data_IF_441033392011
#
_entry.id   IF_441033392011
#
_cell.length_a   1.000
_cell.length_b   1.000
_cell.length_c   1.000
_cell.angle_alpha   90.00
_cell.angle_beta   90.00
_cell.angle_gamma   90.00
#
_symmetry.space_group_name_H-M   'P 1'
#
loop_
_entity.id
_entity.type
_entity.pdbx_description
1 polymer ?
#
# COMPACT_ATOMS: atom_id res chain seq x y z
N UNK A 1 13.88 12.13 3.31
CA UNK A 1 13.21 10.71 2.51
C UNK A 1 11.87 10.97 2.06
N UNK A 2 11.49 11.48 0.74
CA UNK A 2 10.11 11.35 0.45
C UNK A 2 8.74 10.79 -0.01
N UNK A 3 8.05 10.39 0.96
CA UNK A 3 7.01 9.41 0.93
C UNK A 3 6.10 10.04 -0.09
N UNK A 4 5.15 9.55 -0.88
CA UNK A 4 4.26 9.50 -2.05
C UNK A 4 2.64 8.63 -1.28
N UNK A 5 2.02 9.60 -1.23
CA UNK A 5 0.63 9.55 -0.94
C UNK A 5 -0.28 9.50 -1.92
N UNK A 6 -0.89 8.70 -2.26
CA UNK A 6 -2.49 8.56 -3.35
C UNK A 6 -3.03 9.32 -2.49
N UNK A 7 -3.79 10.54 -3.23
CA UNK A 7 -5.69 11.11 -2.58
C UNK A 7 -6.15 10.76 -3.78
N UNK A 8 -6.81 10.15 -3.53
CA UNK A 8 -8.28 9.46 -4.23
C UNK A 8 -9.80 10.40 -4.08
N UNK A 9 -10.16 11.10 -4.96
CA UNK A 9 -11.47 11.37 -4.59
C UNK A 9 -12.21 12.59 -6.09
N UNK A 10 -13.41 12.54 -6.27
CA UNK A 10 -13.48 12.65 -7.42
C UNK A 10 -13.78 14.54 -7.72
N UNK A 11 -13.52 15.16 -6.35
CA UNK A 11 -13.89 16.76 -6.49
C UNK A 11 -12.33 17.11 -6.43
N UNK A 12 -12.03 17.81 -7.89
CA UNK A 12 -11.08 18.57 -7.95
C UNK A 12 -10.29 19.75 -6.82
N UNK A 13 -11.14 19.83 -5.75
CA UNK A 13 -11.68 21.11 -4.74
C UNK A 13 -10.85 20.62 -3.73
N UNK A 14 -11.52 19.52 -3.39
CA UNK A 14 -11.25 18.30 -2.26
C UNK A 14 -9.17 17.86 -2.59
N UNK A 15 -9.43 17.19 -3.47
CA UNK A 15 -7.84 16.65 -4.04
C UNK A 15 -6.85 18.16 -4.03
N UNK A 16 -6.96 19.53 -4.35
CA UNK A 16 -6.39 20.86 -3.98
C UNK A 16 -6.26 20.95 -2.24
N UNK A 17 -6.97 20.88 -1.49
CA UNK A 17 -7.56 21.06 0.04
C UNK A 17 -6.39 20.13 0.25
N UNK A 18 -6.53 18.68 0.03
CA UNK A 18 -5.38 17.93 0.40
C UNK A 18 -4.32 17.98 0.66
N UNK A 19 -4.00 18.73 -0.85
CA UNK A 19 -2.22 18.67 -1.04
C UNK A 19 -2.07 20.00 -0.53
N UNK A 20 -2.72 20.82 0.00
CA UNK A 20 -2.43 21.90 1.15
C UNK A 20 -2.69 21.71 1.99
N UNK A 21 -3.20 20.69 2.52
CA UNK A 21 -3.09 20.00 3.88
C UNK A 21 -1.68 19.92 4.04
N UNK A 22 -1.59 18.96 3.88
CA UNK A 22 0.11 18.41 3.50
C UNK A 22 1.21 18.68 2.97
N UNK A 23 1.00 19.90 2.81
CA UNK A 23 2.25 20.99 2.15
C UNK A 23 3.07 21.29 3.02
N UNK A 24 3.09 21.79 4.28
CA UNK A 24 3.56 21.72 5.43
C UNK A 24 4.72 20.59 5.34
N UNK A 25 4.22 19.42 5.21
CA UNK A 25 5.31 18.36 5.52
C UNK A 25 6.57 17.78 4.32
N UNK A 26 7.44 18.63 4.68
CA UNK A 26 8.83 18.71 3.48
C UNK A 26 8.93 17.17 3.00
N UNK A 27 8.28 16.18 3.72
CA UNK A 27 9.15 14.67 3.20
C UNK A 27 7.80 14.05 2.99
N UNK A 28 6.27 14.80 2.63
CA UNK A 28 5.50 13.87 1.71
C UNK A 28 5.34 14.85 0.70
N UNK A 29 5.23 14.04 -0.47
CA UNK A 29 4.27 14.55 -2.12
C UNK A 29 3.50 13.75 -2.23
N UNK A 30 1.77 14.69 -2.34
CA UNK A 30 0.87 14.20 -2.62
C UNK A 30 0.49 14.04 -3.65
N UNK A 31 0.13 12.88 -4.35
CA UNK A 31 -0.46 12.53 -5.76
C UNK A 31 -2.26 12.51 -5.81
N UNK A 32 -2.63 13.51 -6.63
CA UNK A 32 -3.85 13.91 -6.54
C UNK A 32 -4.13 12.51 -7.94
N UNK A 33 -5.04 11.49 -7.64
CA UNK A 33 -6.13 10.78 -8.30
C UNK A 33 -7.36 11.05 -8.38
N UNK A 34 -7.77 10.94 -10.02
CA UNK A 34 -9.05 11.19 -10.15
C UNK A 34 -9.90 9.78 -10.39
N UNK A 35 -10.67 9.33 -9.84
CA UNK A 35 -11.40 8.12 -9.74
C UNK A 35 -12.01 7.27 -11.27
N UNK A 36 -11.84 6.69 -11.54
CA UNK A 36 -12.19 6.18 -13.09
C UNK A 36 -13.16 5.18 -12.89
N UNK A 37 -14.23 4.98 -13.78
CA UNK A 37 -15.33 4.24 -14.33
C UNK A 37 -15.26 3.11 -13.56
N UNK A 38 -14.06 2.27 -13.65
CA UNK A 38 -13.41 0.87 -13.41
C UNK A 38 -12.35 0.78 -12.61
N UNK A 39 -12.87 0.42 -10.96
CA UNK A 39 -12.50 0.26 -9.74
C UNK A 39 -10.73 -0.06 -10.15
N UNK A 40 -10.86 -1.42 -11.63
CA UNK A 40 -9.38 -1.87 -11.34
C UNK A 40 -8.53 -1.56 -12.35
N UNK A 41 -9.06 -0.06 -13.01
CA UNK A 41 -8.68 0.77 -13.77
C UNK A 41 -7.87 2.03 -12.34
N UNK A 42 -8.31 2.39 -11.95
CA UNK A 42 -8.15 2.87 -10.19
C UNK A 42 -6.91 2.28 -9.59
N UNK A 43 -7.17 0.93 -9.54
CA UNK A 43 -6.15 0.57 -8.39
C UNK A 43 -5.14 0.34 -9.46
N UNK A 44 -4.60 -0.08 -10.50
CA UNK A 44 -3.37 -0.13 -11.89
C UNK A 44 -2.78 1.10 -11.57
N UNK A 45 -3.99 2.53 -11.82
CA UNK A 45 -2.61 4.00 -11.59
C UNK A 45 -2.35 4.27 -10.44
N UNK A 46 -3.06 3.41 -9.28
CA UNK A 46 -2.53 3.46 -7.70
C UNK A 46 -1.65 2.62 -7.73
N UNK A 47 -1.25 1.69 -7.88
CA UNK A 47 0.17 0.53 -8.49
C UNK A 47 1.33 1.39 -9.38
N UNK A 48 0.81 1.63 -10.00
CA UNK A 48 1.65 2.26 -10.89
C UNK A 48 2.61 4.08 -10.63
N UNK A 49 1.55 4.69 -9.73
CA UNK A 49 1.87 5.51 -9.28
C UNK A 49 3.20 5.59 -8.10
N UNK A 50 3.32 3.77 -7.52
CA UNK A 50 4.42 3.61 -6.76
C UNK A 50 3.89 4.39 -5.62
N UNK A 51 2.78 4.95 -4.81
CA UNK A 51 2.50 5.19 -3.65
C UNK A 51 2.61 4.52 -2.27
N UNK A 52 3.05 5.18 -1.12
CA UNK A 52 3.18 4.60 0.04
C UNK A 52 2.25 4.38 0.90
N UNK A 53 1.20 5.24 0.46
CA UNK A 53 0.11 5.44 1.50
C UNK A 53 -1.26 5.41 0.36
N UNK A 54 -2.34 4.86 0.98
CA UNK A 54 -3.69 5.56 -0.19
C UNK A 54 -4.04 6.42 1.45
N UNK A 55 -5.35 7.47 0.37
CA UNK A 55 -6.31 7.92 0.98
C UNK A 55 -7.36 8.21 -0.07
N UNK A 56 -8.40 8.12 0.65
CA UNK A 56 -9.68 8.06 -0.05
C UNK A 56 -10.56 8.14 0.27
N UNK A 57 -11.40 9.26 -0.52
CA UNK A 57 -12.91 9.33 -0.07
C UNK A 57 -13.77 8.48 0.34
N UNK A 58 -15.13 8.60 1.07
CA UNK A 58 -15.73 7.26 1.36
C UNK A 58 -16.86 7.05 0.31
N UNK A 59 -17.10 8.87 -0.01
CA UNK A 59 -18.34 8.53 -1.26
C UNK A 59 -17.75 9.00 -2.41
N UNK A 60 -17.22 8.32 -3.23
CA UNK A 60 -16.73 8.67 -4.72
C UNK A 60 -17.77 8.99 -5.74
N UNK A 61 -19.23 8.76 -5.46
CA UNK A 61 -20.24 8.71 -6.08
C UNK A 61 -20.99 10.35 -6.09
N UNK A 62 -20.86 11.15 -5.27
CA UNK A 62 -21.52 12.20 -5.41
C UNK A 62 -21.18 13.10 -6.52
N UNK A 63 -20.28 13.56 -6.99
CA UNK A 63 -19.91 14.31 -7.87
C UNK A 63 -19.82 13.37 -9.57
N UNK A 64 -20.20 12.39 -9.60
CA UNK A 64 -19.60 11.83 -10.39
C UNK A 64 -20.08 10.43 -11.00
N UNK A 65 -21.92 10.47 -11.49
CA UNK A 65 -22.36 9.01 -11.60
C UNK A 65 -21.84 7.98 -12.45
N UNK A 66 -21.11 8.31 -13.24
CA UNK A 66 -20.13 7.33 -13.63
C UNK A 66 -19.16 6.22 -12.75
N UNK A 67 -19.52 7.12 -11.38
CA UNK A 67 -18.62 5.76 -10.29
C UNK A 67 -19.64 5.14 -9.59
N UNK A 68 -19.28 3.68 -9.99
CA UNK A 68 -20.57 3.06 -8.92
C UNK A 68 -20.21 2.19 -7.86
N UNK A 69 -19.21 2.64 -7.16
CA UNK A 69 -18.06 2.00 -6.43
C UNK A 69 -17.35 3.17 -4.85
N UNK A 70 -17.18 2.86 -3.93
CA UNK A 70 -17.47 3.79 -2.70
C UNK A 70 -15.61 3.73 -2.40
N UNK A 71 -15.61 4.43 -1.12
CA UNK A 71 -13.91 4.42 -1.32
C UNK A 71 -13.15 3.14 -0.25
N UNK A 72 -14.45 2.49 0.28
CA UNK A 72 -14.51 1.33 1.59
C UNK A 72 -13.71 -0.03 0.49
N UNK A 73 -14.66 -0.23 -0.95
CA UNK A 73 -14.41 -0.76 -2.09
C UNK A 73 -13.02 -0.83 -2.79
N UNK A 74 -12.65 0.12 -3.10
CA UNK A 74 -11.25 0.76 -3.24
C UNK A 74 -10.03 0.32 -2.32
N UNK A 75 -10.57 0.15 -0.71
CA UNK A 75 -9.64 -0.11 -0.09
C UNK A 75 -9.48 -1.86 0.16
N UNK A 76 -10.86 -2.10 -0.06
CA UNK A 76 -10.77 -3.54 -0.02
C UNK A 76 -9.86 -4.66 -1.41
N UNK A 77 -10.41 -3.55 -2.08
CA UNK A 77 -9.49 -4.27 -3.79
C UNK A 77 -7.90 -4.11 -3.17
N UNK A 78 -7.53 -3.09 -3.23
CA UNK A 78 -6.06 -2.65 -3.07
C UNK A 78 -5.62 -3.75 -1.72
N UNK A 79 -6.12 -3.77 -0.97
CA UNK A 79 -6.04 -4.90 0.64
C UNK A 79 -5.46 -6.03 -0.13
N UNK A 80 -6.75 -6.73 -0.89
CA UNK A 80 -6.11 -8.09 -1.76
C UNK A 80 -5.51 -8.25 -2.49
N UNK A 81 -4.42 -6.62 -3.17
CA UNK A 81 -3.80 -7.06 -4.11
C UNK A 81 -2.41 -6.86 -3.25
N UNK A 82 -2.26 -6.02 -2.15
CA UNK A 82 -1.36 -5.51 -1.35
C UNK A 82 -1.28 -5.55 -0.09
N UNK A 83 -0.87 -6.73 0.63
CA UNK A 83 -1.43 -6.90 1.85
C UNK A 83 -1.10 -6.10 3.27
N UNK A 84 -1.70 -5.62 4.14
CA UNK A 84 -0.92 -4.94 4.89
C UNK A 84 -0.17 -3.09 4.68
N UNK A 85 -0.87 -2.91 3.39
CA UNK A 85 -0.38 -1.46 2.35
C UNK A 85 -1.28 -0.60 3.47
N UNK A 86 -0.40 0.77 3.64
CA UNK A 86 -1.13 2.02 4.08
C UNK A 86 -2.52 2.16 3.69
N UNK A 87 -3.66 2.05 4.07
CA UNK A 87 -4.76 2.93 3.71
C UNK A 87 -5.64 3.48 4.62
N UNK A 88 -6.18 4.99 4.16
CA UNK A 88 -7.13 5.77 4.83
C UNK A 88 -8.48 5.85 4.59
N UNK A 89 -9.89 6.08 5.55
CA UNK A 89 -10.70 6.37 4.16
C UNK A 89 -10.77 8.11 4.81
N UNK A 90 -11.41 8.73 4.63
CA UNK A 90 -11.73 9.80 4.48
C UNK A 90 -13.28 10.24 4.95
N UNK A 91 -14.20 10.68 5.52
CA UNK A 91 -15.83 10.77 5.62
C UNK A 91 -16.35 11.87 6.01
N UNK A 92 -17.50 11.97 5.53
CA UNK A 92 -18.27 13.60 6.33
C UNK A 92 -19.26 12.50 7.21
N UNK A 93 -19.21 12.35 8.70
CA UNK A 93 -19.23 11.45 9.58
C UNK A 93 -20.43 12.47 9.97
N UNK A 94 -21.20 13.40 9.26
CA UNK A 94 -22.55 13.94 9.44
C UNK A 94 -23.35 13.01 8.67
N UNK A 95 -23.18 12.30 7.58
CA UNK A 95 -23.93 12.09 6.84
C UNK A 95 -23.86 10.30 6.68
N UNK A 96 -23.35 9.57 6.84
CA UNK A 96 -22.50 8.43 6.28
C UNK A 96 -22.05 7.47 8.14
N UNK A 97 -23.22 6.64 8.62
CA UNK A 97 -23.38 6.29 10.13
C UNK A 97 -22.65 5.03 9.74
N UNK A 98 -21.54 4.30 9.79
CA UNK A 98 -20.39 3.43 9.41
C UNK A 98 -21.34 2.28 10.03
N UNK A 99 -21.50 1.61 9.21
CA UNK A 99 -21.97 -0.04 9.36
C UNK A 99 -20.69 -0.44 10.25
N UNK A 100 -21.02 -1.52 11.39
CA UNK A 100 -19.92 -2.01 12.03
C UNK A 100 -18.98 -2.68 11.95
N UNK A 101 -18.94 -3.01 10.60
CA UNK A 101 -17.58 -3.98 10.28
C UNK A 101 -16.25 -3.29 9.50
N UNK A 102 -15.97 -1.96 9.82
CA UNK A 102 -14.91 -1.33 9.24
C UNK A 102 -14.01 -1.20 10.75
N UNK A 103 -12.65 -1.14 10.40
CA UNK A 103 -11.24 -0.74 11.22
C UNK A 103 -12.14 0.57 11.69
N UNK A 104 -12.13 1.04 12.93
CA UNK A 104 -12.38 2.12 12.98
C UNK A 104 -10.54 3.33 12.84
N UNK A 105 -9.36 2.17 13.09
CA UNK A 105 -8.48 3.12 13.13
C UNK A 105 -8.35 3.62 11.50
N UNK A 106 -8.63 3.32 10.56
CA UNK A 106 -8.18 3.49 8.94
C UNK A 106 -9.60 4.65 8.71
N UNK A 107 -10.77 5.20 9.20
CA UNK A 107 -11.52 6.15 9.11
C UNK A 107 -11.22 7.54 10.04
N UNK A 108 -11.03 8.11 9.00
CA UNK A 108 -10.98 9.79 9.46
C UNK A 108 -11.94 10.94 9.06
N UNK A 109 -12.32 11.75 9.71
CA UNK A 109 -13.61 12.73 9.01
C UNK A 109 -13.04 13.90 8.37
N UNK A 110 -13.25 14.76 7.40
CA UNK A 110 -12.56 15.61 6.37
C UNK A 110 -12.68 16.65 7.24
N UNK A 111 -13.16 16.86 8.10
CA UNK A 111 -13.32 18.36 9.16
C UNK A 111 -11.48 18.60 9.43
N UNK A 112 -10.88 17.43 9.52
CA UNK A 112 -9.63 17.45 9.41
C UNK A 112 -8.89 18.01 8.83
N UNK A 113 -9.14 18.60 7.61
CA UNK A 113 -8.65 19.25 6.80
C UNK A 113 -8.98 21.08 6.90
N UNK A 114 -10.04 21.10 8.27
CA UNK A 114 -10.27 22.44 8.38
C UNK A 114 -9.07 22.60 9.58
N UNK A 115 -9.23 24.17 9.64
CA UNK A 115 -8.08 24.75 10.57
C UNK A 115 -8.71 24.38 11.87
N UNK A 116 -10.08 24.30 11.78
CA UNK A 116 -10.55 24.10 13.72
C UNK A 116 -9.97 22.72 14.38
N UNK A 117 -9.21 22.09 13.93
CA UNK A 117 -9.19 21.02 14.29
C UNK A 117 -7.40 20.19 14.70
N UNK A 118 -6.61 21.11 14.53
CA UNK A 118 -5.20 21.49 14.43
C UNK A 118 -4.44 20.13 15.29
N UNK A 119 -4.97 19.84 16.35
CA UNK A 119 -4.44 18.60 17.44
C UNK A 119 -4.86 17.30 16.54
N UNK A 120 -6.12 17.33 16.16
CA UNK A 120 -6.38 15.63 15.45
C UNK A 120 -5.25 15.69 14.36
N UNK A 121 -5.22 16.92 13.33
CA UNK A 121 -4.70 17.20 12.26
C UNK A 121 -3.09 16.00 12.48
N UNK A 122 -2.52 17.17 13.15
CA UNK A 122 -1.13 16.50 13.80
C UNK A 122 -0.99 14.86 13.92
N UNK A 123 -1.92 14.29 14.91
CA UNK A 123 -2.15 13.13 15.05
C UNK A 123 -2.42 11.91 13.85
N UNK A 124 -3.31 12.59 12.59
CA UNK A 124 -3.41 11.65 11.28
C UNK A 124 -2.25 11.69 10.58
N UNK A 125 -1.17 12.75 11.01
CA UNK A 125 -0.09 13.20 9.71
C UNK A 125 1.07 12.10 10.47
N UNK A 126 0.99 12.32 11.62
CA UNK A 126 1.92 11.30 12.68
C UNK A 126 1.46 9.75 12.52
N UNK A 127 0.45 9.48 12.58
CA UNK A 127 -0.32 7.91 11.78
C UNK A 127 0.31 7.56 11.06
N UNK A 128 -0.08 8.63 9.96
CA UNK A 128 0.28 8.40 8.50
C UNK A 128 1.46 7.83 8.53
N UNK A 129 2.57 8.65 8.69
CA UNK A 129 4.17 8.52 8.96
C UNK A 129 4.34 7.52 9.29
N UNK A 130 3.90 7.30 10.65
CA UNK A 130 3.96 5.52 11.40
C UNK A 130 3.65 4.49 10.70
N UNK A 131 2.53 4.82 10.25
CA UNK A 131 2.45 3.23 9.51
C UNK A 131 2.90 3.10 7.69
N UNK A 132 3.43 4.25 7.61
CA UNK A 132 4.41 4.19 6.44
C UNK A 132 6.03 3.66 6.13
N UNK A 133 6.17 4.40 7.28
CA UNK A 133 7.43 3.50 8.37
C UNK A 133 7.50 2.20 8.73
N UNK A 134 6.67 2.19 9.45
CA UNK A 134 6.10 0.77 10.11
C UNK A 134 5.95 -0.27 8.75
N UNK A 135 5.66 -0.22 8.00
CA UNK A 135 5.30 -1.18 6.79
C UNK A 135 6.30 -1.20 5.84
N UNK A 136 7.03 -0.02 5.43
CA UNK A 136 8.43 -0.17 4.90
C UNK A 136 10.06 -0.92 5.90
N UNK A 137 9.60 -0.85 7.39
CA UNK A 137 10.45 -1.79 8.01
C UNK A 137 10.32 -3.08 7.96
N UNK A 138 8.92 -3.23 7.99
CA UNK A 138 8.35 -4.83 8.33
C UNK A 138 8.76 -5.70 6.97
N UNK A 139 8.94 -4.81 5.76
CA UNK A 139 9.71 -5.50 4.05
C UNK A 139 11.00 -5.25 4.71
N UNK A 140 11.48 -4.44 4.79
CA UNK A 140 13.16 -4.46 4.78
C UNK A 140 13.62 -5.56 5.59
N UNK A 141 13.01 -5.33 7.21
CA UNK A 141 13.66 -6.60 8.05
C UNK A 141 13.24 -7.89 7.11
N UNK A 142 12.50 -8.44 6.43
CA UNK A 142 11.89 -9.75 5.75
C UNK A 142 12.68 -9.66 4.72
N UNK A 143 12.95 -8.84 3.83
CA UNK A 143 13.99 -8.96 2.88
C UNK A 143 15.60 -8.76 3.28
N UNK A 144 15.97 -8.44 4.05
CA UNK A 144 17.10 -8.62 4.48
C UNK A 144 17.48 -10.13 5.59
N UNK A 145 16.59 -10.46 5.96
CA UNK A 145 16.36 -12.05 6.45
C UNK A 145 16.31 -12.95 5.06
N UNK A 146 15.85 -12.58 4.19
CA UNK A 146 15.67 -13.78 2.60
C UNK A 146 17.08 -13.44 2.17
N UNK A 147 17.74 -12.55 2.03
CA UNK A 147 18.72 -12.34 1.49
C UNK A 147 19.72 -13.16 2.36
N UNK A 148 19.86 -13.12 3.79
CA UNK A 148 20.89 -13.67 4.59
C UNK A 148 20.63 -15.25 4.79
N UNK A 149 19.34 -15.53 4.11
CA UNK A 149 18.97 -16.96 4.01
C UNK A 149 19.63 -17.34 2.60
N UNK A 150 19.28 -16.95 1.61
CA UNK A 150 20.01 -16.78 0.04
C UNK A 150 21.67 -17.20 0.10
N UNK A 151 21.79 -16.01 0.94
CA UNK A 151 23.38 -16.43 1.04
C UNK A 151 24.27 -17.37 2.07
N UNK A 152 23.44 -17.68 3.03
CA UNK A 152 23.51 -19.06 3.81
C UNK A 152 23.27 -20.09 3.04
N UNK A 153 22.55 -20.41 1.79
CA UNK A 153 22.29 -21.60 1.04
C UNK A 153 23.40 -22.06 0.29
N UNK A 154 23.99 -21.05 -0.07
CA UNK A 154 24.89 -20.57 -1.07
C UNK A 154 26.41 -21.12 -0.62
N UNK A 155 26.71 -20.44 0.81
CA UNK A 155 27.98 -21.14 1.57
C UNK A 155 27.84 -21.86 2.22
N UNK A 156 26.74 -22.50 2.81
CA UNK A 156 26.82 -23.44 3.76
C UNK A 156 25.90 -24.60 3.75
N UNK A 157 24.85 -24.34 2.68
CA UNK A 157 23.23 -25.07 2.70
C UNK A 157 22.46 -24.59 3.79
N UNK A 158 21.02 -24.89 3.71
CA UNK A 158 20.26 -24.34 4.23
C UNK A 158 19.67 -25.80 5.02
N UNK A 159 18.77 -25.58 6.26
CA UNK A 159 18.10 -26.57 7.12
C UNK A 159 16.71 -26.81 6.65
N UNK A 160 16.13 -27.73 6.69
CA UNK A 160 15.08 -28.10 6.45
C UNK A 160 13.97 -26.79 6.60
N UNK A 161 14.08 -26.57 8.27
CA UNK A 161 13.11 -25.22 9.12
C UNK A 161 13.76 -24.11 8.12
N UNK A 162 14.83 -23.61 7.88
CA UNK A 162 15.14 -22.47 6.86
C UNK A 162 15.18 -22.61 5.54
N UNK A 163 14.78 -23.73 4.82
CA UNK A 163 13.72 -23.88 3.81
C UNK A 163 12.59 -23.76 3.67
N UNK A 164 11.72 -24.05 4.80
CA UNK A 164 10.54 -23.45 5.06
C UNK A 164 10.55 -22.08 5.38
N UNK A 165 11.30 -21.33 6.01
CA UNK A 165 11.57 -20.16 6.78
C UNK A 165 11.69 -19.10 5.02
N UNK A 166 12.45 -19.33 4.30
CA UNK A 166 12.77 -18.95 3.29
C UNK A 166 11.80 -18.72 2.42
N UNK A 167 10.66 -19.66 2.34
CA UNK A 167 9.81 -20.01 1.36
C UNK A 167 8.35 -19.08 1.58
N UNK A 168 8.18 -18.67 3.50
CA UNK A 168 7.39 -18.42 3.89
C UNK A 168 7.45 -17.05 3.75
N UNK A 169 8.62 -16.35 3.66
CA UNK A 169 9.67 -14.76 3.41
C UNK A 169 9.00 -14.14 1.91
N UNK A 170 9.63 -15.06 1.35
CA UNK A 170 9.55 -15.01 -0.47
C UNK A 170 7.62 -14.76 -0.44
N UNK A 171 7.12 -16.01 0.01
CA UNK A 171 5.24 -15.48 0.26
C UNK A 171 5.33 -14.46 0.33
N UNK A 172 5.49 -14.14 1.92
CA UNK A 172 4.97 -13.00 1.93
C UNK A 172 5.18 -11.31 1.82
N UNK A 173 6.63 -11.50 0.80
CA UNK A 173 7.17 -10.27 0.08
C UNK A 173 6.53 -10.29 -1.03
N UNK A 174 5.82 -11.23 -1.67
CA UNK A 174 5.28 -11.18 -2.70
C UNK A 174 4.02 -10.60 -2.56
N UNK A 175 2.91 -11.28 -1.61
CA UNK A 175 2.03 -10.80 -0.73
C UNK A 175 1.97 -9.33 -0.63
N UNK A 176 2.81 -8.91 -0.01
CA UNK A 176 2.89 -7.19 0.08
C UNK A 176 3.11 -6.71 -1.02
N UNK A 177 4.00 -7.69 -2.37
CA UNK A 177 3.91 -6.72 -3.45
C UNK A 177 2.86 -6.33 -4.55
N UNK A 178 2.72 -7.66 -4.44
CA UNK A 178 1.33 -8.40 -5.59
C UNK A 178 1.26 -9.41 -5.36
N UNK A 179 0.05 -9.69 -4.49
CA UNK A 179 -0.32 -10.93 -4.05
C UNK A 179 -0.51 -11.88 -5.88
N UNK A 180 -0.93 -11.51 -6.76
CA UNK A 180 -1.22 -12.12 -7.99
C UNK A 180 0.21 -12.60 -8.41
N UNK A 181 1.09 -12.59 -8.02
CA UNK A 181 2.45 -12.87 -8.56
C UNK A 181 2.77 -14.16 -7.37
N UNK A 182 2.21 -14.53 -6.35
CA UNK A 182 2.05 -16.01 -5.24
C UNK A 182 2.70 -17.06 -6.52
N UNK A 183 3.54 -17.74 -6.50
CA UNK A 183 3.99 -19.19 -6.97
C UNK A 183 3.28 -20.14 -5.55
N UNK A 184 2.77 -21.80 -6.30
CA UNK A 184 2.45 -22.33 -5.48
C UNK A 184 3.60 -22.94 -4.61
N UNK A 185 3.24 -23.24 -3.81
CA UNK A 185 4.86 -23.66 -2.81
C UNK A 185 5.50 -25.25 -3.23
N UNK A 186 4.05 -26.22 -3.87
CA UNK A 186 4.38 -27.37 -4.58
C UNK A 186 5.75 -27.36 -5.78
N UNK A 187 5.43 -26.19 -6.42
CA UNK A 187 6.28 -25.62 -8.03
C UNK A 187 7.98 -25.03 -6.74
N UNK A 188 7.53 -23.98 -5.74
CA UNK A 188 8.72 -24.02 -5.15
C UNK A 188 10.02 -25.01 -4.80
N UNK A 189 9.42 -26.11 -3.86
CA UNK A 189 10.07 -27.26 -3.84
C UNK A 189 10.85 -28.10 -4.94
N UNK A 190 10.37 -28.09 -6.17
CA UNK A 190 10.38 -29.29 -7.10
C UNK A 190 11.35 -28.40 -8.41
N UNK A 191 11.79 -27.16 -8.34
CA UNK A 191 12.75 -26.71 -9.50
C UNK A 191 13.60 -26.39 -9.02
N UNK A 192 14.66 -26.93 -9.30
CA UNK A 192 16.47 -27.14 -9.49
C UNK A 192 16.55 -25.53 -9.47
N UNK A 193 18.08 -25.59 -9.00
CA UNK A 193 19.13 -24.17 -8.79
C UNK A 193 18.29 -23.10 -9.97
N UNK A 194 18.48 -23.29 -11.62
CA UNK A 194 18.49 -22.30 -12.60
C UNK A 194 17.27 -21.95 -13.19
N UNK A 195 16.23 -21.63 -12.01
CA UNK A 195 14.97 -20.96 -11.88
C UNK A 195 15.03 -19.64 -10.88
N UNK A 196 15.85 -20.62 -9.62
CA UNK A 196 16.13 -19.34 -8.66
C UNK A 196 17.14 -18.08 -9.11
N UNK A 197 18.24 -18.57 -10.10
CA UNK A 197 18.44 -17.74 -10.34
C UNK A 197 18.26 -16.63 -11.79
N UNK A 198 17.78 -16.99 -12.12
CA UNK A 198 16.85 -16.56 -13.08
C UNK A 198 15.78 -15.15 -12.71
N UNK A 199 15.13 -15.80 -11.14
CA UNK A 199 14.31 -14.80 -10.56
C UNK A 199 14.99 -13.52 -9.88
N UNK A 200 16.43 -14.17 -9.23
CA UNK A 200 17.47 -12.88 -8.79
C UNK A 200 17.88 -12.16 -10.19
N UNK A 201 18.05 -12.41 -10.86
CA UNK A 201 18.06 -11.22 -12.36
C UNK A 201 16.90 -10.74 -12.65
N UNK A 202 15.74 -11.20 -12.73
CA UNK A 202 14.25 -10.61 -12.87
C UNK A 202 13.97 -9.29 -11.91
N UNK A 203 14.72 -9.58 -10.53
CA UNK A 203 14.44 -8.95 -8.95
C UNK A 203 15.29 -7.74 -9.26
N UNK A 204 16.71 -8.07 -9.86
CA UNK A 204 17.85 -6.95 -9.89
C UNK A 204 17.23 -5.67 -11.28
N UNK A 205 16.44 -6.59 -12.12
CA UNK A 205 15.74 -5.55 -13.20
C UNK A 205 14.88 -4.73 -12.49
N UNK A 206 14.28 -5.51 -11.80
CA UNK A 206 13.26 -4.58 -10.84
C UNK A 206 13.62 -3.46 -10.49
N UNK A 207 14.98 -3.76 -9.24
CA UNK A 207 15.66 -2.68 -8.56
C UNK A 207 16.44 -1.92 -9.31
N UNK A 208 16.89 -2.13 -10.41
CA UNK A 208 16.96 -0.80 -11.84
C UNK A 208 15.59 -0.12 -11.71
N UNK A 209 14.56 -0.41 -11.79
CA UNK A 209 13.67 -0.01 -12.65
C UNK A 209 13.24 1.07 -10.93
N UNK A 210 13.76 1.03 -9.48
CA UNK A 210 13.15 1.67 -8.25
C UNK A 210 14.16 2.91 -8.29
N UNK A 211 15.14 2.69 -8.95
CA UNK A 211 15.71 4.09 -8.64
C UNK A 211 15.44 4.98 -9.82
#
# INVERSE_FOLDING_TARGET
MMYKIAYVDEAPAERRQFQFYMHNESDINVIPIEPVEHIDNLILKIIEAKVDALVVDFDLTDQNPVIDYKGDEVVDKLLKKREGFPVFIFTNFDEDAMDESYDVNIVYDKKLMSDEAFADQIKFKERLKKQVKHYRHKLNVKEQRLLELINKRDSEGLTGVEEDELIDLDDTIQKALDKSLLMPRGIKTSTSDEKLTSLLKKTDEILNKIK
#
